data_IF_627100035114
#
_entry.id   IF_627100035114
#
_cell.length_a   1.000
_cell.length_b   1.000
_cell.length_c   1.000
_cell.angle_alpha   90.00
_cell.angle_beta   90.00
_cell.angle_gamma   90.00
#
_symmetry.space_group_name_H-M   'P 1'
#
loop_
_entity.id
_entity.type
_entity.pdbx_description
1 polymer ?
#
# COMPACT_ATOMS: atom_id res chain seq x y z
N UNK A 1 24.81 2.51 44.46
CA UNK A 1 24.09 3.17 43.49
C UNK A 1 24.08 2.95 42.01
N UNK A 2 23.45 1.98 41.96
CA UNK A 2 23.58 1.52 40.87
C UNK A 2 22.53 2.67 39.18
N UNK A 3 23.11 3.34 38.72
CA UNK A 3 22.59 3.87 37.26
C UNK A 3 21.76 2.87 36.49
N UNK A 4 20.33 3.22 36.40
CA UNK A 4 19.63 2.26 35.38
C UNK A 4 19.89 3.30 34.31
N UNK A 5 20.43 2.97 33.05
CA UNK A 5 20.67 3.05 31.30
C UNK A 5 18.72 3.15 31.14
N UNK A 6 18.25 4.02 30.87
CA UNK A 6 17.28 4.20 29.97
C UNK A 6 17.48 3.11 28.47
N UNK A 7 17.18 2.47 28.34
CA UNK A 7 17.39 1.55 27.42
C UNK A 7 15.71 1.94 26.36
N UNK A 8 16.01 3.05 25.55
CA UNK A 8 15.48 3.80 24.36
C UNK A 8 14.70 1.98 23.66
N UNK A 9 13.43 2.54 23.67
CA UNK A 9 12.40 0.68 23.51
C UNK A 9 12.58 0.96 21.64
N UNK A 10 13.18 0.42 21.22
CA UNK A 10 13.39 0.24 19.56
C UNK A 10 11.48 -0.72 19.30
N UNK A 11 11.41 0.08 19.23
CA UNK A 11 9.46 -0.58 18.27
C UNK A 11 10.05 -1.00 16.89
N UNK A 12 10.70 -2.31 16.90
CA UNK A 12 10.68 -2.53 15.87
C UNK A 12 9.15 -3.48 15.87
N UNK A 13 8.65 -3.03 14.48
CA UNK A 13 7.62 -3.53 14.08
C UNK A 13 7.26 -4.99 14.32
N UNK A 14 7.30 -5.78 14.97
CA UNK A 14 7.13 -7.04 15.31
C UNK A 14 5.84 -7.63 15.44
N UNK A 15 5.33 -7.63 14.69
CA UNK A 15 4.22 -8.73 14.64
C UNK A 15 3.46 -9.32 16.32
N UNK A 16 2.56 -8.50 16.66
CA UNK A 16 2.30 -8.63 17.75
C UNK A 16 0.65 -9.14 17.16
N UNK A 17 0.53 -10.33 16.67
CA UNK A 17 -0.65 -10.97 16.81
C UNK A 17 -1.33 -11.01 18.13
N UNK A 18 -2.42 -11.09 18.18
CA UNK A 18 -2.97 -10.58 19.50
C UNK A 18 -3.48 -12.54 19.34
N UNK A 19 -2.64 -13.30 20.59
CA UNK A 19 -3.55 -14.85 20.73
C UNK A 19 -5.41 -14.57 20.76
N UNK A 20 -6.13 -13.78 20.42
CA UNK A 20 -7.52 -14.17 20.04
C UNK A 20 -7.98 -13.46 18.95
N UNK A 21 -8.87 -14.30 18.10
CA UNK A 21 -9.21 -13.84 16.59
C UNK A 21 -10.18 -13.07 16.47
N UNK A 22 -10.25 -11.89 17.08
CA UNK A 22 -11.48 -11.18 16.88
C UNK A 22 -11.11 -10.19 15.76
N UNK A 23 -11.76 -9.94 15.07
CA UNK A 23 -11.63 -8.68 14.07
C UNK A 23 -11.56 -7.42 14.71
N UNK A 24 -10.64 -6.47 14.81
CA UNK A 24 -10.38 -5.43 15.46
C UNK A 24 -9.82 -4.07 14.52
N UNK A 25 -10.46 -3.26 14.65
CA UNK A 25 -9.79 -2.21 13.59
C UNK A 25 -8.52 -1.75 13.88
N UNK A 26 -7.16 -1.90 12.90
CA UNK A 26 -6.16 -1.54 13.38
C UNK A 26 -5.57 -0.07 12.33
N UNK A 27 -4.67 0.15 12.36
CA UNK A 27 -4.12 1.30 12.01
C UNK A 27 -2.78 0.99 11.21
N UNK A 28 -2.66 1.05 10.03
CA UNK A 28 -1.48 0.41 9.32
C UNK A 28 -0.12 1.48 9.93
N UNK A 29 1.02 1.35 8.79
CA UNK A 29 2.40 2.30 9.21
C UNK A 29 1.99 3.43 8.13
N UNK A 30 2.69 4.30 8.44
CA UNK A 30 2.95 5.68 7.39
C UNK A 30 3.23 5.13 5.77
N UNK A 31 2.52 5.79 4.64
CA UNK A 31 2.50 5.51 3.52
C UNK A 31 2.91 6.60 2.98
N UNK A 32 3.89 6.78 1.84
CA UNK A 32 4.33 7.78 0.83
C UNK A 32 2.98 8.00 0.43
N UNK A 33 3.12 9.43 0.62
CA UNK A 33 1.50 10.02 -0.12
C UNK A 33 2.09 9.62 -2.08
N UNK A 34 0.73 10.21 -2.37
CA UNK A 34 0.84 10.43 -4.40
C UNK A 34 1.29 11.95 -4.50
N UNK A 35 2.46 11.92 -5.41
CA UNK A 35 2.53 13.63 -5.65
C UNK A 35 2.21 13.50 -7.11
N UNK A 36 0.92 14.91 -6.52
CA UNK A 36 0.29 15.24 -8.27
C UNK A 36 0.44 16.83 -8.34
N UNK A 37 0.85 17.28 -9.80
CA UNK A 37 0.65 18.67 -10.05
C UNK A 37 -0.90 19.23 -10.39
N UNK A 38 -1.63 20.25 -10.17
CA UNK A 38 -2.20 21.04 -10.54
C UNK A 38 -2.97 20.94 -11.99
N UNK A 39 -1.90 21.36 -12.18
CA UNK A 39 -1.86 21.46 -14.30
C UNK A 39 -1.61 20.16 -14.68
N UNK A 40 -0.90 19.27 -14.21
CA UNK A 40 -1.21 18.18 -15.00
C UNK A 40 -2.54 17.49 -14.88
N UNK A 41 -2.98 16.47 -15.61
CA UNK A 41 -4.43 15.29 -15.83
C UNK A 41 -4.15 14.63 -14.71
N UNK A 42 -5.39 14.28 -14.23
CA UNK A 42 -5.19 13.42 -13.00
C UNK A 42 -4.76 11.85 -12.82
N UNK A 43 -4.42 11.59 -14.01
CA UNK A 43 -4.03 10.39 -14.33
C UNK A 43 -2.30 9.95 -14.58
N UNK A 44 -2.10 11.62 -14.40
CA UNK A 44 -0.17 11.58 -14.59
C UNK A 44 0.07 12.22 -13.41
N UNK A 45 -0.56 11.25 -12.19
CA UNK A 45 0.69 11.49 -10.69
C UNK A 45 2.14 11.83 -10.84
N UNK A 46 3.16 12.82 -10.71
CA UNK A 46 4.56 12.94 -10.59
C UNK A 46 4.85 11.90 -9.97
N UNK A 47 4.56 11.67 -8.81
CA UNK A 47 4.92 10.17 -8.10
C UNK A 47 4.38 9.34 -7.55
N UNK A 48 3.80 7.97 -7.61
CA UNK A 48 2.95 7.47 -7.11
C UNK A 48 3.11 6.93 -5.49
N UNK A 49 2.21 7.38 -4.91
CA UNK A 49 2.01 6.47 -3.37
C UNK A 49 2.42 4.95 -2.80
N UNK A 50 2.90 4.79 -1.99
CA UNK A 50 3.38 3.76 -1.71
C UNK A 50 2.06 2.93 -1.28
N UNK A 51 1.52 1.34 -1.97
CA UNK A 51 0.37 0.87 -1.75
C UNK A 51 0.38 0.15 -0.40
N UNK A 52 -1.00 0.24 0.38
CA UNK A 52 -0.71 -0.52 1.62
C UNK A 52 -0.42 -2.33 1.42
N UNK A 53 0.48 -2.95 2.08
CA UNK A 53 1.21 -4.39 1.98
C UNK A 53 0.24 -4.87 2.77
N UNK A 54 -0.52 -6.72 2.86
CA UNK A 54 -1.62 -7.00 3.09
C UNK A 54 -0.41 -7.94 4.22
N UNK A 55 0.29 -7.43 5.10
CA UNK A 55 0.88 -8.30 5.67
C UNK A 55 0.18 -10.28 6.24
N UNK A 56 -0.88 -9.89 6.74
CA UNK A 56 -1.68 -11.01 7.22
C UNK A 56 -1.95 -12.01 6.06
N UNK A 57 -1.86 -11.89 4.89
CA UNK A 57 -1.59 -12.85 3.69
C UNK A 57 -0.06 -13.77 3.15
N UNK A 58 0.08 -14.68 2.85
CA UNK A 58 1.46 -15.19 2.49
C UNK A 58 1.28 -14.56 0.83
N UNK A 59 2.62 -13.56 0.56
CA UNK A 59 2.70 -12.70 -0.92
C UNK A 59 2.59 -13.97 -2.28
N UNK A 60 0.96 -14.19 -2.30
CA UNK A 60 0.83 -15.14 -3.58
C UNK A 60 -0.14 -15.00 -3.74
N UNK A 61 -0.43 -14.23 -4.94
CA UNK A 61 -1.72 -14.47 -5.99
C UNK A 61 -2.98 -13.74 -5.19
N UNK A 62 -2.97 -12.41 -4.72
CA UNK A 62 -4.11 -11.65 -4.95
C UNK A 62 -4.58 -11.46 -6.54
N UNK A 63 -6.00 -11.44 -7.40
CA UNK A 63 -6.59 -10.78 -8.13
C UNK A 63 -6.08 -9.31 -7.52
N UNK A 64 -4.99 -8.86 -8.99
CA UNK A 64 -5.09 -7.60 -9.33
C UNK A 64 -6.37 -7.39 -9.42
N UNK A 65 -7.18 -6.24 -9.27
CA UNK A 65 -8.39 -5.08 -9.50
C UNK A 65 -8.17 -4.79 -11.05
N UNK A 66 -8.16 -6.30 -11.87
CA UNK A 66 -8.18 -5.91 -13.16
C UNK A 66 -9.39 -5.01 -13.36
N UNK A 67 -8.97 -3.49 -13.64
CA UNK A 67 -9.90 -2.98 -14.00
C UNK A 67 -9.91 -3.20 -15.90
N UNK A 68 -11.05 -4.08 -16.75
CA UNK A 68 -11.18 -4.58 -17.77
C UNK A 68 -11.23 -3.60 -18.71
N UNK A 69 -9.90 -3.03 -19.59
CA UNK A 69 -9.52 -1.85 -20.74
C UNK A 69 -10.59 -3.04 -22.16
N UNK A 70 -11.39 -2.35 -22.26
CA UNK A 70 -12.24 -2.95 -23.55
C UNK A 70 -10.91 -2.49 -24.75
N UNK A 71 -10.73 -3.69 -25.63
CA UNK A 71 -9.99 -3.56 -26.34
C UNK A 71 -11.10 -3.04 -27.83
N UNK A 72 -10.55 -1.80 -27.92
CA UNK A 72 -11.50 -1.22 -28.79
C UNK A 72 -11.09 -1.58 -30.52
N UNK A 73 -11.84 -1.75 -31.05
CA UNK A 73 -11.97 -2.21 -32.63
C UNK A 73 -10.95 -1.87 -33.45
N UNK A 74 -10.15 -2.19 -33.59
CA UNK A 74 -9.18 -2.09 -35.60
C UNK A 74 -10.10 -1.99 -36.79
N UNK A 75 -10.08 -0.67 -37.02
CA UNK A 75 -10.60 -0.51 -38.49
C UNK A 75 -9.92 0.41 -39.36
N UNK A 76 -8.46 0.37 -39.69
CA UNK A 76 -8.02 1.07 -40.65
C UNK A 76 -8.44 0.64 -42.09
N UNK A 77 -9.23 1.33 -42.90
CA UNK A 77 -9.23 0.77 -44.51
C UNK A 77 -9.38 1.92 -45.15
N UNK A 78 -8.74 2.92 -45.38
CA UNK A 78 -8.47 2.92 -46.84
C UNK A 78 -9.38 3.07 -47.95
N UNK A 79 -9.41 4.71 -48.32
CA UNK A 79 -10.02 4.89 -49.67
C UNK A 79 -8.81 6.12 -50.10
#
# INVERSE_FOLDING_TARGET
>A
KKKIISQKRKSGDMLIQPLGKRKRVSFGSHLSPELFDKTLPPNSPLKKGAIPARLSLPLGNSPHAVLKKAQGTKHFAVQ
#
